data_IF_715809655003
#
_entry.id   IF_715809655003
#
_cell.length_a   1.000
_cell.length_b   1.000
_cell.length_c   1.000
_cell.angle_alpha   90.00
_cell.angle_beta   90.00
_cell.angle_gamma   90.00
#
_symmetry.space_group_name_H-M   'P 1'
#
loop_
_entity.id
_entity.type
_entity.pdbx_description
1 polymer ?
#
# COMPACT_ATOMS: atom_id res chain seq x y z
N UNK A 1 -12.32 1.03 13.93
CA UNK A 1 -13.48 0.60 12.80
C UNK A 1 -13.72 1.82 11.76
N UNK A 2 -13.11 1.54 10.30
CA UNK A 2 -13.75 2.18 9.50
C UNK A 2 -15.31 2.32 9.22
N UNK A 3 -15.41 3.89 8.75
CA UNK A 3 -17.52 3.92 8.25
C UNK A 3 -16.97 3.42 6.98
N UNK A 4 -18.23 2.55 6.62
CA UNK A 4 -18.69 1.77 5.17
C UNK A 4 -18.29 3.15 3.86
N UNK A 5 -18.56 4.52 4.62
CA UNK A 5 -18.52 5.87 3.37
C UNK A 5 -16.87 5.90 3.45
N UNK A 6 -16.22 5.44 4.77
CA UNK A 6 -14.93 5.71 4.05
C UNK A 6 -14.12 4.83 3.26
N UNK A 7 -14.31 3.30 3.58
CA UNK A 7 -14.19 2.16 2.76
C UNK A 7 -14.27 2.53 1.27
N UNK A 8 -15.66 2.61 0.95
CA UNK A 8 -16.08 3.16 -0.05
C UNK A 8 -15.09 4.06 -0.98
N UNK A 9 -15.25 5.32 -0.21
CA UNK A 9 -13.81 6.23 -1.20
C UNK A 9 -12.62 5.96 -1.68
N UNK A 10 -11.88 5.33 -0.77
CA UNK A 10 -10.19 4.74 -0.47
C UNK A 10 -10.53 4.08 -1.36
N UNK A 11 -11.59 3.22 -2.02
CA UNK A 11 -11.63 2.00 -2.56
C UNK A 11 -10.04 1.99 -4.04
N UNK A 12 -10.67 2.93 -5.04
CA UNK A 12 -9.03 3.31 -5.87
C UNK A 12 -7.93 3.27 -5.56
N UNK A 13 -7.33 3.56 -4.29
CA UNK A 13 -6.23 3.80 -3.69
C UNK A 13 -5.68 2.68 -3.32
N UNK A 14 -6.91 1.88 -2.01
CA UNK A 14 -6.26 0.26 -1.46
C UNK A 14 -6.38 -0.91 -2.26
N UNK A 15 -7.51 -1.07 -3.63
CA UNK A 15 -7.54 -1.74 -4.54
C UNK A 15 -6.20 -1.37 -5.68
N UNK A 16 -6.07 -0.39 -6.23
CA UNK A 16 -5.32 0.23 -7.20
C UNK A 16 -4.04 0.41 -7.04
N UNK A 17 -3.66 0.93 -6.02
CA UNK A 17 -2.35 1.92 -5.90
C UNK A 17 -2.70 3.56 -6.46
N UNK A 18 -3.88 3.60 -6.71
CA UNK A 18 -3.47 5.28 -7.35
C UNK A 18 -3.48 6.11 -6.22
N UNK A 19 -2.50 6.67 -6.77
CA UNK A 19 -1.97 8.21 -5.81
C UNK A 19 -1.96 8.94 -6.48
N UNK A 20 -1.25 10.44 -6.61
CA UNK A 20 -0.79 11.53 -7.30
C UNK A 20 0.16 11.77 -7.86
N UNK A 21 0.25 12.41 -8.72
CA UNK A 21 1.92 13.33 -9.59
C UNK A 21 1.78 14.51 -9.75
N UNK A 22 2.38 15.28 -9.05
CA UNK A 22 2.45 16.94 -9.87
C UNK A 22 3.07 16.94 -11.12
N UNK A 23 2.44 17.68 -11.81
CA UNK A 23 2.76 17.99 -13.32
C UNK A 23 3.72 18.96 -13.38
N UNK A 24 4.14 19.20 -12.31
CA UNK A 24 5.13 20.98 -12.46
C UNK A 24 6.78 20.13 -11.81
N UNK A 25 6.58 19.40 -10.69
CA UNK A 25 7.96 18.93 -10.53
C UNK A 25 7.89 17.62 -10.61
N UNK A 26 7.37 16.34 -11.35
CA UNK A 26 7.54 15.09 -11.53
C UNK A 26 7.46 14.47 -10.38
N UNK A 27 6.85 15.20 -8.74
CA UNK A 27 6.80 14.09 -7.65
C UNK A 27 5.37 12.90 -7.67
N UNK A 28 5.42 11.66 -7.52
CA UNK A 28 4.68 10.95 -7.03
C UNK A 28 4.27 11.20 -5.71
N UNK A 29 3.25 10.77 -5.19
CA UNK A 29 2.68 10.70 -4.09
C UNK A 29 1.68 9.34 -3.56
N UNK A 30 1.70 8.79 -2.53
CA UNK A 30 0.80 7.58 -2.62
C UNK A 30 1.01 7.30 -0.73
N UNK A 31 -0.14 7.49 0.24
CA UNK A 31 -1.27 7.92 -1.03
C UNK A 31 -2.09 9.32 -1.11
N UNK A 32 -2.69 9.09 -2.08
CA UNK A 32 -3.15 10.69 -3.11
C UNK A 32 -2.70 11.74 -2.20
N UNK A 33 -2.71 12.77 -2.67
CA UNK A 33 -2.30 14.07 -2.01
C UNK A 33 -3.34 14.91 -2.80
N UNK A 34 -4.01 16.38 -2.42
CA UNK A 34 -4.49 17.05 -3.36
C UNK A 34 -3.58 18.44 -3.96
N UNK A 35 -2.25 18.60 -2.99
CA UNK A 35 -1.33 19.61 -3.14
C UNK A 35 0.03 19.01 -2.73
N UNK A 36 1.28 19.71 -4.02
CA UNK A 36 2.88 19.14 -3.89
C UNK A 36 2.80 20.30 -2.87
N UNK A 37 3.90 19.15 -1.88
CA UNK A 37 4.72 20.21 -0.93
C UNK A 37 5.72 21.00 -1.19
N UNK A 38 6.15 20.32 -2.49
CA UNK A 38 7.50 21.02 -3.48
C UNK A 38 7.20 22.28 -3.94
N UNK A 39 6.28 21.88 -4.65
CA UNK A 39 5.56 23.28 -5.32
C UNK A 39 5.16 24.38 -4.86
N UNK A 40 3.98 23.97 -3.90
CA UNK A 40 3.16 24.83 -3.25
C UNK A 40 2.20 25.74 -4.47
N UNK A 41 2.59 26.87 -4.31
CA UNK A 41 1.63 27.77 -5.07
C UNK A 41 1.80 27.46 -6.66
N UNK A 42 2.90 27.32 -6.84
CA UNK A 42 3.41 26.82 -8.02
C UNK A 42 2.86 25.62 -9.08
N UNK A 43 2.88 24.99 -7.82
CA UNK A 43 1.76 23.25 -8.10
C UNK A 43 0.81 23.47 -7.64
N UNK A 44 -0.23 24.13 -7.34
CA UNK A 44 -1.88 24.75 -7.94
C UNK A 44 -2.23 24.06 -8.90
N UNK A 45 -3.51 22.80 -8.84
CA UNK A 45 -4.16 22.25 -9.83
C UNK A 45 -3.43 21.48 -10.59
N UNK A 46 -1.95 21.35 -10.57
CA UNK A 46 -1.22 20.42 -11.29
C UNK A 46 -0.61 19.15 -10.60
N UNK A 47 -1.49 18.89 -9.67
CA UNK A 47 -1.61 16.91 -8.93
C UNK A 47 -2.53 16.64 -9.69
N UNK A 48 -2.15 15.54 -10.36
CA UNK A 48 -3.33 14.68 -11.20
C UNK A 48 -3.54 13.13 -10.07
N UNK A 49 -4.04 12.55 -10.80
CA UNK A 49 -4.35 11.04 -10.79
C UNK A 49 -2.99 9.87 -11.57
N UNK A 50 -2.63 9.38 -10.82
CA UNK A 50 -1.72 8.32 -11.24
C UNK A 50 -1.91 7.09 -10.76
N UNK A 51 -1.52 6.36 -10.95
CA UNK A 51 -1.36 4.91 -11.10
C UNK A 51 0.01 4.25 -10.90
N UNK A 52 0.36 4.40 -9.53
CA UNK A 52 1.62 4.06 -8.80
C UNK A 52 1.95 2.30 -9.49
N UNK A 53 3.24 2.42 -9.82
CA UNK A 53 3.42 0.35 -10.42
C UNK A 53 3.18 -0.18 -9.25
N UNK A 54 2.40 -1.28 -9.70
CA UNK A 54 2.54 -2.55 -8.85
C UNK A 54 3.74 -3.13 -8.46
N UNK A 55 4.84 -3.59 -9.00
CA UNK A 55 5.94 -4.17 -9.08
C UNK A 55 6.85 -3.00 -7.95
N UNK A 56 8.06 -3.81 -7.64
CA UNK A 56 8.99 -3.13 -6.61
C UNK A 56 9.75 -3.94 -6.32
N UNK A 57 10.79 -3.84 -5.25
CA UNK A 57 11.00 -4.18 -4.40
C UNK A 57 11.23 -4.00 -3.29
N UNK A 58 11.29 -4.80 -1.99
CA UNK A 58 11.30 -4.68 -0.57
C UNK A 58 12.66 -3.82 -0.48
N UNK A 59 12.38 -2.99 0.46
CA UNK A 59 13.45 -1.43 0.75
C UNK A 59 13.71 -1.79 2.03
N UNK A 60 12.87 -2.02 2.73
CA UNK A 60 12.98 -2.90 4.42
C UNK A 60 11.56 -3.70 4.75
N UNK A 61 12.09 -4.56 5.52
CA UNK A 61 10.95 -5.65 6.45
C UNK A 61 11.10 -5.40 8.02
N UNK A 62 10.06 -5.64 8.64
CA UNK A 62 9.92 -6.25 9.96
C UNK A 62 8.89 -7.18 9.83
N UNK A 63 9.25 -8.21 10.83
CA UNK A 63 8.44 -9.42 11.16
C UNK A 63 8.08 -9.50 12.77
N UNK A 64 6.02 -9.27 12.54
CA UNK A 64 5.71 -8.96 13.92
C UNK A 64 5.10 -10.24 14.07
N UNK A 65 5.44 -9.90 15.42
CA UNK A 65 5.14 -11.26 16.76
C UNK A 65 3.92 -11.27 17.14
N UNK A 66 3.57 -9.95 17.59
CA UNK A 66 2.29 -9.09 18.68
C UNK A 66 1.43 -8.40 17.78
N UNK A 67 0.53 -9.05 17.70
CA UNK A 67 -0.23 -8.56 16.63
C UNK A 67 -1.68 -7.58 17.15
N UNK A 68 -2.17 -6.77 16.85
CA UNK A 68 -3.52 -6.81 16.89
C UNK A 68 -4.39 -7.38 16.42
N UNK A 69 -6.02 -7.32 17.50
CA UNK A 69 -7.11 -8.71 17.53
C UNK A 69 -7.45 -8.61 15.35
N UNK A 70 -7.37 -7.83 15.41
CA UNK A 70 -7.55 -8.19 13.79
C UNK A 70 -6.88 -9.10 12.69
N UNK A 71 -5.33 -8.95 13.26
CA UNK A 71 -4.37 -9.66 12.35
C UNK A 71 -3.65 -10.78 13.49
N UNK A 72 -4.32 -11.23 14.53
CA UNK A 72 -4.52 -12.20 15.49
C UNK A 72 -3.96 -14.19 14.87
N UNK A 73 -4.95 -13.88 14.03
CA UNK A 73 -4.74 -15.41 13.13
C UNK A 73 -3.77 -15.51 12.33
N UNK A 74 -3.01 -14.40 11.98
CA UNK A 74 -1.90 -14.07 10.47
C UNK A 74 -0.49 -14.19 11.48
N UNK A 75 -0.21 -14.07 12.65
CA UNK A 75 0.71 -13.89 13.43
C UNK A 75 1.50 -15.16 13.30
N UNK A 76 2.87 -15.25 13.65
CA UNK A 76 3.55 -14.22 12.79
C UNK A 76 3.58 -13.44 11.40
N UNK A 77 3.85 -12.36 11.29
CA UNK A 77 3.59 -12.19 9.70
C UNK A 77 4.60 -11.12 9.54
N UNK A 78 5.15 -10.38 8.22
CA UNK A 78 5.76 -9.67 7.80
C UNK A 78 5.37 -8.07 6.85
N UNK A 79 5.73 -7.36 7.47
CA UNK A 79 5.29 -5.52 7.02
C UNK A 79 6.82 -4.75 6.38
N UNK A 80 6.55 -4.63 5.02
CA UNK A 80 7.69 -4.52 4.66
C UNK A 80 7.18 -2.74 3.29
N UNK A 81 8.27 -2.07 4.03
CA UNK A 81 8.76 -0.92 2.72
C UNK A 81 9.01 -1.32 1.56
N UNK A 82 7.74 -1.36 0.45
CA UNK A 82 8.48 -1.56 -0.93
C UNK A 82 8.53 -0.44 -1.72
N UNK A 83 10.02 -0.37 -2.58
CA UNK A 83 10.12 0.84 -3.20
C UNK A 83 9.69 0.53 -4.93
N UNK A 84 8.72 1.06 -4.82
CA UNK A 84 8.04 0.63 -6.69
C UNK A 84 8.85 0.89 -7.62
N UNK A 85 8.75 0.18 -8.64
CA UNK A 85 9.38 1.07 -10.11
C UNK A 85 9.52 2.22 -10.34
N UNK A 86 8.48 3.10 -9.61
CA UNK A 86 8.26 4.62 -9.64
C UNK A 86 9.08 5.04 -9.30
N UNK A 87 9.81 4.65 -8.49
CA UNK A 87 10.23 5.08 -6.61
C UNK A 87 9.56 5.46 -5.42
N UNK A 88 8.54 5.24 -5.52
CA UNK A 88 7.38 5.27 -4.32
C UNK A 88 7.80 4.38 -3.63
N UNK A 89 8.15 4.88 -1.80
CA UNK A 89 7.71 3.67 -0.91
C UNK A 89 6.74 3.77 -0.39
N UNK A 90 5.66 2.27 -0.76
CA UNK A 90 4.94 2.00 -0.38
C UNK A 90 4.84 0.95 1.05
N UNK A 91 3.93 0.88 1.97
CA UNK A 91 3.87 0.27 3.23
C UNK A 91 2.85 -0.68 3.07
N UNK A 92 3.19 -2.07 3.20
CA UNK A 92 2.28 -3.34 3.30
C UNK A 92 3.20 -4.56 3.64
N UNK A 93 1.94 -5.24 4.12
CA UNK A 93 2.07 -6.50 4.62
C UNK A 93 2.24 -7.46 3.46
N UNK A 94 3.85 -8.14 3.41
CA UNK A 94 3.97 -9.19 2.66
C UNK A 94 3.53 -10.49 2.89
N UNK A 95 2.97 -11.20 1.56
CA UNK A 95 2.19 -12.16 2.32
C UNK A 95 2.81 -13.76 1.16
N UNK A 96 2.61 -14.88 1.18
CA UNK A 96 2.74 -15.87 0.27
C UNK A 96 4.22 -16.27 0.44
N UNK A 97 5.26 -15.91 1.46
CA UNK A 97 6.70 -15.87 1.05
C UNK A 97 6.67 -16.38 2.74
N UNK A 98 8.01 -17.49 2.73
CA UNK A 98 8.28 -17.65 4.30
C UNK A 98 8.98 -16.75 4.97
N UNK A 99 8.98 -16.56 6.04
CA UNK A 99 9.59 -15.41 6.59
C UNK A 99 10.57 -15.76 7.17
N UNK A 100 11.77 -16.30 7.12
CA UNK A 100 13.15 -16.63 6.90
C UNK A 100 13.81 -16.66 5.38
N UNK A 101 12.80 -16.23 4.36
CA UNK A 101 13.10 -16.22 3.66
C UNK A 101 13.16 -14.95 2.82
N UNK A 102 12.94 -13.95 3.44
CA UNK A 102 12.74 -12.43 3.21
C UNK A 102 13.93 -11.99 3.21
N UNK A 103 14.23 -11.12 2.28
CA UNK A 103 15.67 -10.33 2.06
C UNK A 103 15.26 -8.85 1.16
N UNK A 104 16.50 -8.06 1.90
CA UNK A 104 15.94 -6.81 0.80
C UNK A 104 16.55 -6.73 -0.45
N UNK A 105 15.80 -6.01 -0.99
CA UNK A 105 16.10 -6.17 -2.48
C UNK A 105 14.74 -7.65 -3.48
N UNK A 106 14.15 -8.36 -2.89
CA UNK A 106 14.06 -8.98 -2.92
C UNK A 106 12.76 -8.58 -4.07
N UNK A 107 12.48 -8.93 -5.30
CA UNK A 107 11.11 -8.30 -5.93
C UNK A 107 9.77 -9.13 -5.66
N UNK A 108 8.94 -7.99 -5.58
CA UNK A 108 7.38 -8.22 -4.87
C UNK A 108 6.22 -7.73 -6.18
N UNK A 109 5.07 -8.04 -6.51
CA UNK A 109 4.26 -7.48 -6.75
C UNK A 109 2.90 -7.29 -6.06
N UNK A 110 1.79 -5.98 -6.20
CA UNK A 110 0.78 -5.57 -5.50
C UNK A 110 -0.56 -6.91 -5.51
N UNK A 111 -1.14 -7.39 -4.58
CA UNK A 111 -1.96 -8.02 -4.93
C UNK A 111 -3.52 -7.66 -4.04
N UNK A 112 -4.51 -8.22 -4.47
CA UNK A 112 -5.41 -7.79 -3.99
C UNK A 112 -5.66 -8.87 -2.87
N UNK A 113 -6.18 -9.24 -2.00
CA UNK A 113 -6.48 -9.21 -0.86
C UNK A 113 -7.67 -9.03 0.82
N UNK A 114 -8.05 -9.88 1.26
CA UNK A 114 -8.57 -9.33 2.31
C UNK A 114 -8.08 -9.10 3.13
N UNK A 115 -8.16 -8.07 4.14
CA UNK A 115 -7.94 -7.18 4.91
C UNK A 115 -8.63 -7.38 6.10
N UNK A 116 -9.83 -7.57 6.43
CA UNK A 116 -10.76 -7.43 7.67
C UNK A 116 -12.34 -7.53 7.00
N UNK A 117 -13.19 -8.32 7.96
CA UNK A 117 -14.60 -8.24 7.67
C UNK A 117 -15.26 -7.30 9.16
N UNK A 118 -16.21 -6.99 9.01
CA UNK A 118 -17.18 -6.88 10.16
C UNK A 118 -18.14 -7.84 10.53
N UNK A 119 -17.65 -8.92 11.23
CA UNK A 119 -18.56 -9.93 11.20
C UNK A 119 -18.55 -10.81 10.65
N UNK A 120 -19.41 -11.80 10.84
CA UNK A 120 -20.05 -13.03 9.98
C UNK A 120 -21.02 -12.60 8.10
N UNK A 121 -21.77 -11.61 8.67
CA UNK A 121 -22.65 -10.96 7.41
C UNK A 121 -22.24 -9.16 7.26
N UNK A 122 -21.35 -8.76 7.85
CA UNK A 122 -20.62 -7.27 7.26
C UNK A 122 -19.70 -7.49 6.34
N UNK A 123 -19.60 -5.98 6.07
CA UNK A 123 -18.61 -5.62 5.10
C UNK A 123 -17.25 -5.86 4.99
N UNK A 124 -17.06 -6.70 4.07
CA UNK A 124 -15.67 -7.09 3.65
C UNK A 124 -14.82 -6.15 3.07
N UNK A 125 -13.37 -6.07 3.95
CA UNK A 125 -12.30 -5.02 3.56
C UNK A 125 -11.27 -5.78 2.40
N UNK A 126 -11.10 -5.29 1.45
CA UNK A 126 -9.81 -5.39 0.84
C UNK A 126 -8.97 -4.55 0.60
N UNK A 127 -8.13 -4.81 0.22
CA UNK A 127 -6.38 -3.62 0.11
C UNK A 127 -5.96 -4.93 -0.27
N UNK A 128 -4.54 -3.81 -0.87
CA UNK A 128 -3.21 -4.25 -1.75
C UNK A 128 -2.27 -5.10 -0.60
N UNK A 129 -1.93 -5.87 -0.74
CA UNK A 129 -0.37 -6.64 -0.24
C UNK A 129 0.53 -7.02 -1.18
N UNK A 130 1.35 -7.25 -0.86
CA UNK A 130 2.41 -7.56 -1.94
C UNK A 130 3.11 -9.08 -1.52
N UNK A 131 3.43 -9.65 -2.72
CA UNK A 131 3.53 -11.19 -2.78
C UNK A 131 4.87 -11.15 -3.20
N UNK A 132 5.67 -12.35 -3.21
CA UNK A 132 7.09 -12.50 -4.19
C UNK A 132 6.15 -12.50 -5.71
N UNK A 133 7.64 -11.49 -6.32
CA UNK A 133 7.46 -11.54 -8.01
C UNK A 133 8.55 -12.56 -8.44
N UNK A 134 7.72 -14.38 -8.63
CA UNK A 134 8.85 -15.35 -8.83
C UNK A 134 8.86 -15.29 -10.75
#
# INVERSE_FOLDING_TARGET
MSSVAREWREIPGRYNLKGTKCENCGSIFFPARDFCPKCRRAGIRKVVPYNVCRTGKVYSFSVIHEAPDCNNAMKPYAVAMVQTDDGVLVSAQLVDVDLDKIEIGMPVRAVLRKLDADGASGVIHYGYKFVPNL
#
